data_IF_013930729668
#
_entry.id   IF_013930729668
#
_cell.length_a   1.000
_cell.length_b   1.000
_cell.length_c   1.000
_cell.angle_alpha   90.00
_cell.angle_beta   90.00
_cell.angle_gamma   90.00
#
_symmetry.space_group_name_H-M   'P 1'
#
loop_
_entity.id
_entity.type
_entity.pdbx_description
1 polymer ?
#
# COMPACT_ATOMS: atom_id res chain seq x y z
N UNK A 1 11.20 -7.02 -16.91
CA UNK A 1 10.96 -8.62 -16.51
C UNK A 1 11.74 -9.04 -17.80
N UNK A 2 10.72 -8.58 -19.14
CA UNK A 2 11.19 -8.62 -20.47
C UNK A 2 13.09 -8.42 -20.85
N UNK A 3 13.33 -7.54 -20.73
CA UNK A 3 14.51 -7.16 -20.62
C UNK A 3 15.56 -8.14 -19.98
N UNK A 4 15.52 -8.44 -18.72
CA UNK A 4 16.44 -9.49 -18.30
C UNK A 4 16.14 -10.88 -18.37
N UNK A 5 15.23 -11.23 -19.74
CA UNK A 5 14.57 -12.66 -19.64
C UNK A 5 14.04 -13.58 -18.59
N UNK A 6 13.41 -12.88 -17.83
CA UNK A 6 12.81 -13.39 -16.69
C UNK A 6 11.53 -14.16 -17.20
N UNK A 7 11.19 -15.57 -17.09
CA UNK A 7 9.99 -16.12 -17.52
C UNK A 7 8.90 -16.52 -16.55
N UNK A 8 7.75 -16.28 -15.92
CA UNK A 8 7.15 -16.68 -15.66
C UNK A 8 7.56 -15.94 -13.68
N UNK A 9 7.85 -14.76 -13.40
CA UNK A 9 8.29 -14.46 -12.35
C UNK A 9 7.85 -14.99 -10.82
N UNK A 10 8.32 -15.18 -9.84
CA UNK A 10 7.49 -15.49 -8.18
C UNK A 10 7.68 -13.57 -8.36
N UNK A 11 6.17 -12.89 -7.39
CA UNK A 11 6.36 -11.53 -7.15
C UNK A 11 5.96 -11.24 -5.82
N UNK A 12 7.17 -10.37 -5.01
CA UNK A 12 7.21 -10.26 -3.48
C UNK A 12 6.74 -8.97 -3.13
N UNK A 13 5.87 -8.24 -2.82
CA UNK A 13 4.75 -7.11 -2.86
C UNK A 13 4.64 -6.90 -1.13
N UNK A 14 5.37 -5.86 -0.17
CA UNK A 14 5.22 -5.02 0.50
C UNK A 14 4.56 -3.81 0.39
N UNK A 15 3.69 -3.59 0.94
CA UNK A 15 3.04 -2.37 0.95
C UNK A 15 2.47 -1.80 -0.13
N UNK A 16 3.43 -0.28 -0.54
CA UNK A 16 3.06 -0.24 -2.29
C UNK A 16 3.49 -1.36 -3.20
N UNK A 17 4.46 -1.79 -2.97
CA UNK A 17 5.10 -3.03 -3.81
C UNK A 17 3.89 -3.79 -3.99
N UNK A 18 3.03 -3.94 -3.18
CA UNK A 18 2.04 -5.36 -3.28
C UNK A 18 1.53 -4.47 -4.73
N UNK A 19 0.50 -2.98 -4.75
CA UNK A 19 -0.51 -2.63 -5.59
C UNK A 19 0.51 -2.75 -7.31
N UNK A 20 2.10 -2.36 -6.74
CA UNK A 20 2.91 -2.70 -8.23
C UNK A 20 2.77 -4.31 -8.79
N UNK A 21 2.55 -5.21 -7.74
CA UNK A 21 2.64 -6.55 -7.86
C UNK A 21 0.98 -7.13 -8.12
N UNK A 22 0.53 -6.47 -7.91
CA UNK A 22 -1.24 -6.85 -8.39
C UNK A 22 -1.71 -6.78 -9.42
N UNK A 23 -1.13 -5.25 -10.19
CA UNK A 23 -1.10 -4.36 -11.67
C UNK A 23 -0.46 -5.29 -12.20
N UNK A 24 0.68 -6.16 -12.31
CA UNK A 24 1.68 -7.04 -12.90
C UNK A 24 0.63 -8.19 -13.49
N UNK A 25 0.96 -8.75 -12.32
CA UNK A 25 -0.23 -10.11 -12.45
C UNK A 25 -1.67 -10.53 -12.92
N UNK A 26 -2.25 -9.10 -13.12
CA UNK A 26 -3.80 -8.92 -13.38
C UNK A 26 -3.05 -8.98 -15.15
N UNK A 27 -2.44 -8.80 -15.35
CA UNK A 27 -1.90 -8.63 -17.38
C UNK A 27 -1.20 -9.21 -17.21
N UNK A 28 -0.19 -10.38 -16.70
CA UNK A 28 0.78 -10.86 -17.17
C UNK A 28 1.08 -12.13 -16.26
N UNK A 29 1.40 -12.98 -16.66
CA UNK A 29 1.50 -14.45 -16.59
C UNK A 29 2.99 -14.48 -15.65
N UNK A 30 2.59 -15.04 -14.17
CA UNK A 30 3.28 -14.90 -13.24
C UNK A 30 3.68 -16.46 -12.54
N UNK A 31 4.73 -16.81 -12.00
CA UNK A 31 4.38 -18.09 -11.23
C UNK A 31 3.43 -18.03 -10.02
N UNK A 32 3.88 -17.01 -9.34
CA UNK A 32 2.98 -17.03 -7.74
C UNK A 32 3.60 -15.51 -7.24
N UNK A 33 2.91 -15.23 -6.30
CA UNK A 33 2.86 -13.82 -5.65
C UNK A 33 2.96 -13.86 -4.13
N UNK A 34 3.67 -13.14 -3.73
CA UNK A 34 3.61 -13.16 -2.24
C UNK A 34 3.33 -11.81 -1.68
N UNK A 35 2.26 -11.41 -1.41
CA UNK A 35 1.46 -10.07 -0.70
C UNK A 35 1.70 -9.82 0.33
N UNK A 36 2.62 -8.81 1.42
CA UNK A 36 2.98 -8.90 2.61
C UNK A 36 2.40 -7.36 3.23
N UNK A 37 1.18 -7.21 4.10
CA UNK A 37 0.93 -6.28 4.77
C UNK A 37 0.64 -5.11 3.17
N UNK A 38 0.73 -5.44 2.34
CA UNK A 38 0.38 -5.53 0.78
C UNK A 38 -0.75 -3.75 0.55
N UNK A 39 -0.49 -2.94 0.02
CA UNK A 39 -2.11 -2.38 -0.45
C UNK A 39 -2.42 -2.37 -1.77
N UNK A 40 -3.39 -2.01 -1.71
CA UNK A 40 -4.29 -2.19 -3.01
C UNK A 40 -5.62 -2.27 -2.65
N UNK A 41 -6.10 -2.17 -1.82
CA UNK A 41 -7.65 -1.88 -1.98
C UNK A 41 -7.70 0.14 -1.30
N UNK A 42 -8.64 0.05 -1.65
CA UNK A 42 -8.82 1.84 -1.81
C UNK A 42 -8.97 2.17 0.21
N UNK A 43 -8.55 3.07 1.07
CA UNK A 43 -8.34 3.01 2.32
C UNK A 43 -9.90 3.62 2.29
N UNK A 44 -10.50 2.71 3.39
CA UNK A 44 -11.84 4.10 3.89
C UNK A 44 -11.44 4.79 4.55
N UNK A 45 -11.86 6.17 4.10
CA UNK A 45 -11.58 7.28 5.06
C UNK A 45 -12.71 7.80 5.71
N UNK A 46 -13.00 7.94 7.41
CA UNK A 46 -13.76 8.53 7.87
C UNK A 46 -13.94 9.85 7.66
N UNK A 47 -14.81 10.60 8.41
CA UNK A 47 -15.63 11.92 8.48
C UNK A 47 -14.06 12.71 9.03
N UNK A 48 -13.73 12.49 10.05
CA UNK A 48 -12.63 13.11 10.28
C UNK A 48 -11.59 13.67 9.71
N UNK A 49 -11.28 12.53 8.85
CA UNK A 49 -10.22 12.50 7.84
C UNK A 49 -10.75 13.56 6.71
N UNK A 50 -11.84 13.82 5.89
CA UNK A 50 -12.58 14.60 5.14
C UNK A 50 -12.61 15.96 5.60
N UNK A 51 -12.86 16.14 7.25
CA UNK A 51 -12.86 17.41 7.89
C UNK A 51 -11.49 18.04 7.71
N UNK A 52 -10.55 16.91 8.16
CA UNK A 52 -9.15 17.64 7.98
C UNK A 52 -8.61 17.89 6.89
N UNK A 53 -8.65 17.45 5.81
CA UNK A 53 -8.77 17.57 4.42
C UNK A 53 -9.12 18.79 3.78
N UNK A 54 -10.48 19.02 4.06
CA UNK A 54 -11.16 20.02 3.72
C UNK A 54 -10.52 21.51 4.38
N UNK A 55 -10.41 21.22 5.91
CA UNK A 55 -10.32 22.56 6.69
C UNK A 55 -8.95 23.13 6.29
N UNK A 56 -7.72 22.00 5.57
CA UNK A 56 -6.20 22.17 4.94
C UNK A 56 -6.32 23.11 3.72
N UNK A 57 -7.38 22.44 3.16
CA UNK A 57 -7.83 23.50 1.55
C UNK A 57 -8.48 24.45 1.94
N UNK A 58 -9.29 25.06 2.59
CA UNK A 58 -9.71 26.03 3.13
C UNK A 58 -8.51 27.46 3.73
N UNK A 59 -7.61 26.31 4.51
CA UNK A 59 -6.83 27.12 4.99
C UNK A 59 -5.41 27.77 3.82
N UNK A 60 -5.32 26.63 3.29
CA UNK A 60 -4.37 26.99 1.87
C UNK A 60 -4.78 28.24 1.13
N UNK A 61 -5.95 28.43 1.18
CA UNK A 61 -6.51 29.42 -0.09
C UNK A 61 -6.78 30.77 0.89
N UNK A 62 -7.52 30.46 2.25
CA UNK A 62 -7.47 31.88 2.83
C UNK A 62 -6.22 32.60 3.52
N UNK A 63 -4.99 31.36 4.34
CA UNK A 63 -4.08 32.17 4.66
C UNK A 63 -3.03 32.72 3.74
N UNK A 64 -3.15 33.09 2.38
CA UNK A 64 -2.02 33.81 1.68
C UNK A 64 -2.71 35.26 1.46
N UNK A 65 -3.91 35.52 1.73
CA UNK A 65 -4.54 36.36 1.89
C UNK A 65 -4.50 37.24 2.86
N UNK A 66 -4.74 36.80 4.38
CA UNK A 66 -4.92 37.30 5.63
C UNK A 66 -3.31 37.57 5.97
N UNK A 67 -2.66 36.32 5.58
CA UNK A 67 -1.35 37.00 6.62
C UNK A 67 -0.34 37.07 5.57
N UNK A 68 -0.52 37.37 3.68
CA UNK A 68 0.94 37.16 3.20
C UNK A 68 1.09 36.20 3.25
N UNK A 69 1.54 36.10 1.77
CA UNK A 69 2.16 34.79 0.87
C UNK A 69 3.27 33.90 1.25
N UNK A 70 4.29 34.59 2.03
CA UNK A 70 5.54 34.32 2.48
C UNK A 70 5.14 33.35 3.62
N UNK A 71 4.53 34.22 4.90
CA UNK A 71 3.96 33.74 6.18
C UNK A 71 3.09 32.74 6.07
N UNK A 72 1.89 32.48 5.37
CA UNK A 72 1.07 31.76 4.83
C UNK A 72 2.04 29.79 4.13
N UNK A 73 2.78 30.51 3.38
CA UNK A 73 3.87 29.17 3.11
C UNK A 73 4.50 28.59 3.90
N UNK A 74 5.14 29.17 4.74
CA UNK A 74 5.92 28.83 6.00
C UNK A 74 4.76 27.66 6.79
N UNK A 75 3.51 28.17 7.60
CA UNK A 75 2.78 28.07 8.04
C UNK A 75 2.36 26.43 7.27
N UNK A 76 2.10 26.78 6.00
CA UNK A 76 1.65 25.68 5.30
C UNK A 76 2.32 24.43 5.02
N UNK A 77 4.01 24.43 4.92
CA UNK A 77 4.84 23.86 4.76
C UNK A 77 5.08 23.22 6.25
N UNK A 78 5.06 23.64 7.40
CA UNK A 78 4.93 22.82 8.70
C UNK A 78 4.29 22.05 8.98
N UNK A 79 2.76 22.58 8.67
CA UNK A 79 1.24 21.69 8.75
C UNK A 79 1.28 20.55 7.72
N UNK A 80 1.98 20.42 7.37
CA UNK A 80 2.36 19.21 5.95
C UNK A 80 3.67 18.15 6.20
N UNK A 81 4.24 18.79 6.78
CA UNK A 81 5.81 18.19 7.88
C UNK A 81 4.78 17.16 8.46
N UNK A 82 4.15 17.64 9.75
CA UNK A 82 3.86 17.18 10.54
C UNK A 82 2.30 16.00 10.34
N UNK A 83 1.63 16.01 8.82
CA UNK A 83 0.86 15.36 8.42
C UNK A 83 1.10 14.48 7.71
N UNK A 84 2.32 14.64 6.66
CA UNK A 84 2.39 13.60 6.19
C UNK A 84 3.16 11.78 6.42
N UNK A 85 3.79 11.17 5.87
CA UNK A 85 4.62 9.68 6.19
C UNK A 85 6.04 10.46 5.94
N UNK A 86 6.91 9.97 6.34
CA UNK A 86 8.24 9.94 5.97
C UNK A 86 8.91 10.64 4.15
N UNK A 87 8.23 9.49 3.47
CA UNK A 87 8.59 9.41 2.41
C UNK A 87 7.85 10.60 1.72
N UNK A 88 6.33 10.71 1.77
CA UNK A 88 5.87 11.93 1.27
C UNK A 88 6.20 13.11 1.61
N UNK A 89 6.86 13.32 2.75
CA UNK A 89 7.35 14.74 3.02
C UNK A 89 8.98 15.08 2.42
N UNK A 90 9.87 13.62 2.10
CA UNK A 90 11.12 13.82 1.26
C UNK A 90 10.83 14.48 -0.50
N UNK A 91 9.70 13.43 -1.03
CA UNK A 91 9.06 13.49 -2.63
C UNK A 91 9.22 14.94 -2.97
N UNK A 92 9.49 15.02 -4.07
CA UNK A 92 9.21 16.21 -4.81
C UNK A 92 7.50 16.56 -4.95
N UNK A 93 6.94 18.07 -5.60
CA UNK A 93 6.07 17.99 -5.90
C UNK A 93 5.24 17.19 -6.62
N UNK A 94 5.73 16.90 -7.76
CA UNK A 94 5.37 16.10 -8.65
C UNK A 94 5.14 14.54 -8.33
N UNK A 95 6.09 13.70 -7.43
CA UNK A 95 6.37 12.66 -7.02
C UNK A 95 5.16 12.71 -6.06
N UNK A 96 4.91 13.45 -5.09
CA UNK A 96 3.78 13.46 -3.88
C UNK A 96 2.45 13.67 -4.45
N UNK A 97 1.86 13.98 -6.06
CA UNK A 97 1.09 14.35 -6.52
C UNK A 97 0.58 12.64 -7.53
N UNK A 98 2.02 12.25 -7.87
CA UNK A 98 1.93 10.60 -8.19
C UNK A 98 1.34 9.36 -7.11
N UNK A 99 2.52 10.05 -5.47
CA UNK A 99 1.84 9.23 -4.44
C UNK A 99 0.52 8.95 -4.32
N UNK A 100 -0.08 10.26 -4.20
CA UNK A 100 -1.54 10.79 -3.67
C UNK A 100 -2.11 10.14 -4.71
N UNK A 101 -2.31 9.77 -5.68
CA UNK A 101 -2.93 9.11 -7.16
C UNK A 101 -2.87 7.80 -6.88
N UNK A 102 -1.82 7.31 -6.52
CA UNK A 102 -1.43 6.20 -6.94
C UNK A 102 -2.68 5.48 -4.89
N UNK A 103 -2.43 5.98 -4.25
CA UNK A 103 -3.00 5.37 -3.26
C UNK A 103 -4.34 5.43 -3.04
N UNK A 104 -4.86 6.55 -3.62
CA UNK A 104 -6.60 6.23 -3.99
C UNK A 104 -7.13 5.65 -4.88
N UNK A 105 -6.21 5.06 -5.49
CA UNK A 105 -6.59 3.83 -6.55
C UNK A 105 -6.89 2.64 -6.13
N UNK A 106 -8.39 2.48 -6.34
CA UNK A 106 -8.48 0.77 -5.93
C UNK A 106 -8.51 -0.10 -7.01
N UNK A 107 -7.65 -0.97 -6.62
CA UNK A 107 -7.43 -2.36 -7.42
C UNK A 107 -8.17 -3.35 -6.84
N UNK A 108 -9.47 -3.06 -6.81
CA UNK A 108 -10.20 -4.55 -6.41
C UNK A 108 -10.72 -5.15 -7.54
N UNK A 109 -10.83 -4.28 -8.47
CA UNK A 109 -11.69 -4.33 -9.90
C UNK A 109 -10.81 -5.48 -10.97
N UNK A 110 -9.41 -5.37 -10.38
CA UNK A 110 -7.57 -6.76 -11.45
C UNK A 110 -8.03 -7.84 -10.67
N UNK A 111 -8.17 -7.68 -9.72
CA UNK A 111 -7.74 -9.07 -8.56
C UNK A 111 -8.55 -9.89 -9.07
N UNK A 112 -9.54 -10.67 -9.39
CA UNK A 112 -10.19 -11.37 -10.23
C UNK A 112 -9.82 -11.99 -11.06
N UNK A 113 -8.67 -10.87 -12.27
CA UNK A 113 -7.90 -11.21 -12.82
C UNK A 113 -6.82 -12.06 -12.54
N UNK A 114 -6.65 -11.99 -11.38
CA UNK A 114 -4.80 -12.97 -11.18
C UNK A 114 -5.27 -14.58 -11.03
N UNK A 115 -4.47 -15.22 -11.60
CA UNK A 115 -4.44 -16.99 -11.87
C UNK A 115 -3.66 -17.07 -11.26
N UNK A 116 -2.73 -16.19 -10.87
CA UNK A 116 -1.44 -17.28 -9.90
C UNK A 116 -1.95 -17.27 -8.46
N UNK A 117 -1.24 -18.44 -8.39
CA UNK A 117 -1.34 -19.14 -6.75
C UNK A 117 -0.45 -17.42 -5.81
N UNK A 118 -1.73 -16.82 -4.85
CA UNK A 118 -1.16 -16.10 -3.92
C UNK A 118 -0.90 -16.26 -2.53
N UNK A 119 0.00 -16.12 -1.98
CA UNK A 119 -0.16 -15.66 -0.43
C UNK A 119 -0.07 -14.01 -0.09
N UNK A 120 -0.77 -14.13 1.16
CA UNK A 120 -1.10 -13.25 1.65
C UNK A 120 -0.39 -13.45 3.14
N UNK A 121 0.14 -13.00 3.48
CA UNK A 121 0.91 -12.83 4.82
C UNK A 121 0.53 -11.26 5.50
N UNK A 122 -0.14 -11.35 7.03
CA UNK A 122 -0.44 -10.02 7.55
C UNK A 122 -0.68 -9.64 8.49
N UNK A 123 -0.15 -8.21 9.51
CA UNK A 123 -0.46 -8.28 10.72
C UNK A 123 -1.66 -7.67 10.83
N UNK A 124 -1.95 -8.76 12.13
CA UNK A 124 -3.44 -7.93 12.87
C UNK A 124 -3.89 -7.11 13.27
N UNK A 125 -2.55 -6.22 13.67
CA UNK A 125 -2.10 -4.77 14.30
C UNK A 125 -1.84 -3.67 12.98
N UNK A 126 -1.72 -4.42 12.27
CA UNK A 126 -1.67 -2.95 10.51
C UNK A 126 -2.43 -2.54 10.56
N UNK A 127 -2.01 -0.82 11.07
CA UNK A 127 -3.15 0.17 10.80
C UNK A 127 -3.05 1.13 9.23
N UNK A 128 -1.93 0.83 8.68
CA UNK A 128 -1.63 1.32 7.19
C UNK A 128 -2.41 0.75 6.34
N UNK A 129 -2.37 -0.90 6.22
CA UNK A 129 -2.89 -1.45 5.31
C UNK A 129 -3.75 -2.42 6.44
N UNK A 130 -4.98 -2.55 6.87
CA UNK A 130 -5.72 -2.93 7.62
C UNK A 130 -5.98 -4.59 7.59
N UNK A 131 -5.92 -5.46 8.26
CA UNK A 131 -6.34 -6.52 8.09
C UNK A 131 -7.57 -6.81 7.21
N UNK A 132 -8.81 -6.34 7.55
CA UNK A 132 -9.68 -6.30 6.23
C UNK A 132 -9.33 -5.78 4.99
N UNK A 133 -8.59 -5.51 4.53
CA UNK A 133 -7.88 -5.31 3.16
C UNK A 133 -7.52 -6.63 2.86
N UNK A 134 -6.81 -7.88 3.24
CA UNK A 134 -5.99 -8.38 3.29
C UNK A 134 -7.24 -9.75 3.52
N UNK A 135 -8.28 -9.91 4.15
CA UNK A 135 -9.10 -10.77 3.45
C UNK A 135 -10.45 -10.30 2.60
N UNK A 136 -10.36 -8.72 2.17
CA UNK A 136 -11.06 -8.40 0.95
C UNK A 136 -10.17 -9.10 -0.35
N UNK A 137 -9.18 -9.01 -0.36
CA UNK A 137 -7.59 -9.69 -1.28
C UNK A 137 -7.95 -10.81 -1.46
N UNK A 138 -8.02 -11.62 -0.35
CA UNK A 138 -8.47 -12.97 -0.14
C UNK A 138 -9.88 -13.63 -0.84
N UNK A 139 -10.58 -12.74 -0.53
CA UNK A 139 -12.04 -13.34 -1.48
C UNK A 139 -12.23 -12.81 -3.21
N UNK A 140 -11.02 -11.99 -3.09
CA UNK A 140 -11.24 -11.21 -5.15
C UNK A 140 -10.04 -11.91 -5.51
N UNK A 141 -8.98 -12.11 -5.22
CA UNK A 141 -8.45 -13.38 -5.75
C UNK A 141 -8.40 -14.92 -5.96
N UNK A 142 -9.07 -15.79 -7.34
CA UNK A 142 -9.51 -16.97 -6.92
C UNK A 142 -8.22 -17.66 -6.01
N UNK A 143 -7.17 -17.93 -6.00
CA UNK A 143 -6.62 -18.92 -5.74
C UNK A 143 -5.65 -18.06 -4.47
N UNK A 144 -5.60 -17.64 -3.95
CA UNK A 144 -4.96 -17.31 -2.49
C UNK A 144 -5.42 -17.76 -1.14
N UNK A 145 -4.43 -17.65 -0.64
CA UNK A 145 -4.70 -18.03 0.87
C UNK A 145 -3.72 -17.16 2.38
N UNK A 146 -4.63 -16.78 3.32
CA UNK A 146 -4.20 -15.63 3.87
C UNK A 146 -3.36 -16.20 5.33
N UNK A 147 -2.93 -16.01 5.80
CA UNK A 147 -1.83 -16.05 7.05
C UNK A 147 -1.78 -14.50 7.70
N UNK A 148 -2.26 -14.92 9.04
CA UNK A 148 -2.21 -14.04 9.87
C UNK A 148 -1.29 -14.08 10.67
N UNK A 149 -0.43 -12.64 10.97
CA UNK A 149 0.86 -13.07 11.96
C UNK A 149 -0.13 -11.97 13.20
N UNK A 150 -0.40 -12.54 14.53
CA UNK A 150 -0.74 -12.19 15.54
C UNK A 150 -0.02 -11.17 16.24
N UNK A 151 -0.24 -10.29 16.51
CA UNK A 151 0.51 -8.92 17.32
C UNK A 151 1.29 -8.16 16.44
N UNK A 152 1.68 -8.76 15.22
CA UNK A 152 2.36 -7.79 14.35
C UNK A 152 1.69 -6.67 13.62
N UNK A 153 2.59 -5.76 12.90
CA UNK A 153 2.25 -4.49 13.00
C UNK A 153 2.27 -4.49 11.10
N UNK A 154 2.90 -2.73 10.73
CA UNK A 154 2.65 -3.18 9.06
C UNK A 154 4.27 -3.76 8.43
N UNK A 155 5.32 -4.42 9.41
CA UNK A 155 5.97 -4.92 9.21
C UNK A 155 6.02 -6.26 9.64
N UNK A 156 4.74 -6.97 8.98
CA UNK A 156 4.71 -8.49 9.76
C UNK A 156 5.92 -9.68 9.18
N UNK A 157 6.63 -9.05 8.12
CA UNK A 157 7.42 -10.10 7.75
C UNK A 157 8.77 -9.62 8.35
N UNK A 158 9.31 -8.62 9.07
CA UNK A 158 9.68 -8.58 9.65
C UNK A 158 9.72 -8.68 11.35
N UNK A 159 8.77 -8.67 11.91
CA UNK A 159 8.37 -8.67 13.00
C UNK A 159 8.12 -10.15 13.21
N UNK A 160 7.66 -11.29 12.64
CA UNK A 160 7.69 -12.13 12.56
C UNK A 160 8.46 -13.35 11.65
N UNK A 161 9.89 -12.65 11.31
CA UNK A 161 10.66 -13.33 10.25
C UNK A 161 10.61 -14.88 10.07
N UNK A 162 10.58 -15.63 11.94
CA UNK A 162 10.71 -17.02 11.01
C UNK A 162 9.38 -17.80 10.29
N UNK A 163 8.49 -17.37 11.11
CA UNK A 163 7.08 -17.49 10.97
C UNK A 163 7.26 -17.47 9.30
N UNK A 164 7.54 -15.71 9.15
CA UNK A 164 7.13 -15.43 7.40
C UNK A 164 7.86 -16.48 6.39
N UNK A 165 9.25 -16.57 7.03
CA UNK A 165 10.41 -17.42 6.29
C UNK A 165 9.54 -19.12 5.84
N UNK A 166 9.41 -19.42 7.02
CA UNK A 166 8.58 -21.02 7.26
C UNK A 166 7.60 -20.93 6.24
N UNK A 167 6.67 -20.23 5.64
CA UNK A 167 5.23 -19.74 5.25
C UNK A 167 5.62 -19.77 4.17
N UNK A 168 6.64 -18.76 3.59
CA UNK A 168 7.42 -18.55 2.11
C UNK A 168 7.53 -19.86 1.87
N UNK A 169 8.79 -20.62 2.51
CA UNK A 169 9.18 -21.92 1.66
C UNK A 169 8.15 -22.75 1.58
N UNK A 170 7.37 -23.18 3.26
CA UNK A 170 5.61 -24.09 2.19
C UNK A 170 5.46 -23.68 1.35
N UNK A 171 5.06 -22.31 0.99
CA UNK A 171 4.16 -21.81 -0.74
C UNK A 171 5.00 -22.22 -1.60
N UNK A 172 6.26 -21.96 -1.39
CA UNK A 172 6.91 -22.23 -2.89
C UNK A 172 7.35 -23.69 -2.63
N UNK A 173 7.30 -24.58 -2.15
CA UNK A 173 7.49 -25.52 -1.84
C UNK A 173 9.08 -25.76 -1.76
N UNK A 174 9.56 -25.21 -1.68
CA UNK A 174 11.37 -25.33 -1.44
C UNK A 174 11.98 -25.32 0.38
N UNK A 175 12.77 -26.59 0.38
CA UNK A 175 13.34 -26.70 1.29
C UNK A 175 14.18 -25.86 1.81
#
# INVERSE_FOLDING_TARGET
VKELGIEHPTLVGHSFGGRVSILYASRNDVRSIILTDAAGVKPRRSFGYYRKVYSFKLMKHLLPILIGKRKAQMLIEQRRAKAGSSDYNRATPMMRAILSKCVNEDLCHVMPKISAPTLLFWGDKDTATPLSDAKKMERLIPDAGLVVAEGAGHFAMLEQKDRWIATVKAFLKIE
#
